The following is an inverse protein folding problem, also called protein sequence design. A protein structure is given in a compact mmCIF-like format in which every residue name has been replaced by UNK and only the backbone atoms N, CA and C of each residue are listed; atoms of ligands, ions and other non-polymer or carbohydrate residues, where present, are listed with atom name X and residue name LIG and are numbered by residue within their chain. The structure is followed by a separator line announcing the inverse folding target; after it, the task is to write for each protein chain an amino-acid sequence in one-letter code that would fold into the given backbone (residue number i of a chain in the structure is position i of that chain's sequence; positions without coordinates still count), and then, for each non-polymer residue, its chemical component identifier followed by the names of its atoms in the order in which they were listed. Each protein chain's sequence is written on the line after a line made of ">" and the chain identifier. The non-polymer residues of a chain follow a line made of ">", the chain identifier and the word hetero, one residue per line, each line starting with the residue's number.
data_IF_547060994146
#
_entry.id   IF_547060994146
#
_cell.length_a   1.000
_cell.length_b   1.000
_cell.length_c   1.000
_cell.angle_alpha   90.00
_cell.angle_beta   90.00
_cell.angle_gamma   90.00
#
_symmetry.space_group_name_H-M   'P 1'
#
loop_
_entity.id
_entity.type
_entity.pdbx_description
1 polymer ?
#
# COMPACT_ATOMS: atom_id res chain seq x y z
N UNK A 1 19.96 -6.24 2.53
CA UNK A 1 20.34 -4.90 3.09
C UNK A 1 20.94 -3.69 2.88
N UNK A 2 20.64 -2.76 3.02
CA UNK A 2 21.17 -1.47 2.48
C UNK A 2 21.04 -0.54 4.11
N UNK A 3 22.68 0.10 4.34
CA UNK A 3 22.68 0.91 5.17
C UNK A 3 22.22 2.17 4.64
N UNK A 4 21.20 2.74 5.08
CA UNK A 4 21.03 4.34 5.10
C UNK A 4 21.15 5.19 6.04
N UNK A 5 22.06 5.99 6.05
CA UNK A 5 22.28 6.59 7.34
C UNK A 5 22.52 5.77 8.74
N UNK A 6 21.56 5.85 9.83
CA UNK A 6 21.58 4.88 10.88
C UNK A 6 20.52 4.18 10.93
N UNK A 7 19.80 3.88 9.83
CA UNK A 7 19.02 2.47 9.70
C UNK A 7 19.26 1.33 8.76
N UNK A 8 19.08 0.52 9.08
CA UNK A 8 19.31 -1.03 8.36
C UNK A 8 18.01 -0.83 6.91
N UNK A 9 18.01 -0.91 5.95
CA UNK A 9 16.86 -0.65 5.01
C UNK A 9 17.26 -2.24 4.57
N UNK A 10 15.97 -3.29 4.17
CA UNK A 10 16.27 -4.06 3.90
C UNK A 10 15.70 -4.11 2.64
N UNK A 11 15.95 -4.67 1.28
CA UNK A 11 15.59 -4.76 -0.04
C UNK A 11 15.29 -6.08 -0.35
N UNK A 12 13.66 -6.08 -1.16
CA UNK A 12 13.12 -7.59 -1.29
C UNK A 12 12.54 -7.00 -3.19
N UNK A 13 12.49 -8.12 -3.75
CA UNK A 13 12.21 -8.03 -5.12
C UNK A 13 10.70 -7.67 -4.83
N UNK A 14 9.54 -7.92 -4.50
CA UNK A 14 8.50 -6.70 -4.01
C UNK A 14 8.13 -6.04 -3.61
N UNK A 15 9.08 -5.16 -2.81
CA UNK A 15 9.35 -4.14 -2.18
C UNK A 15 9.57 -2.98 -2.63
N UNK A 16 10.84 -3.53 -3.41
CA UNK A 16 12.12 -2.35 -3.91
C UNK A 16 11.66 -2.75 -5.73
N UNK A 17 11.05 -3.73 -6.38
CA UNK A 17 11.66 -4.01 -7.61
C UNK A 17 13.21 -4.21 -8.13
N UNK A 18 13.98 -4.77 -6.71
CA UNK A 18 15.35 -5.08 -7.23
C UNK A 18 15.90 -6.49 -5.70
N UNK A 19 16.39 -7.22 -6.29
CA UNK A 19 16.95 -7.57 -7.58
C UNK A 19 15.02 -7.85 -8.39
N UNK A 20 15.65 -8.52 -9.42
CA UNK A 20 14.02 -8.59 -10.49
C UNK A 20 12.86 -9.30 -9.54
N UNK A 21 11.70 -9.31 -9.93
CA UNK A 21 10.48 -9.43 -9.22
C UNK A 21 10.09 -10.59 -10.52
N UNK A 22 10.52 -11.99 -9.35
CA UNK A 22 9.68 -13.13 -10.50
C UNK A 22 8.17 -13.21 -10.61
N UNK A 23 7.93 -13.61 -11.99
CA UNK A 23 5.97 -13.88 -11.97
C UNK A 23 5.85 -14.67 -10.28
N UNK A 24 6.23 -15.92 -10.54
CA UNK A 24 6.37 -16.71 -9.28
C UNK A 24 6.11 -15.93 -8.13
N UNK A 25 6.90 -14.94 -7.46
CA UNK A 25 7.21 -14.54 -6.17
C UNK A 25 5.69 -13.64 -6.40
N UNK A 26 5.36 -12.48 -7.98
CA UNK A 26 4.32 -11.49 -7.63
C UNK A 26 3.08 -12.38 -7.41
N UNK A 27 3.08 -13.60 -7.85
CA UNK A 27 1.58 -13.87 -8.34
C UNK A 27 1.10 -15.03 -6.71
N UNK A 28 2.33 -15.48 -5.68
CA UNK A 28 2.27 -16.07 -4.81
C UNK A 28 2.04 -15.09 -3.53
N UNK A 29 2.67 -13.95 -3.47
CA UNK A 29 2.21 -12.73 -3.01
C UNK A 29 0.63 -12.34 -3.01
N UNK A 30 0.24 -12.05 -4.31
CA UNK A 30 -1.31 -11.34 -4.70
C UNK A 30 -1.93 -12.42 -4.57
N UNK A 31 -1.94 -13.86 -4.67
CA UNK A 31 -2.85 -14.98 -4.57
C UNK A 31 -2.89 -15.04 -2.43
N UNK A 32 -2.04 -14.82 -1.70
CA UNK A 32 -2.12 -14.48 -0.29
C UNK A 32 -2.68 -13.15 -0.12
N UNK A 33 -2.78 -11.98 -0.83
CA UNK A 33 -3.64 -10.98 -0.32
C UNK A 33 -4.66 -11.12 -0.54
N UNK A 34 -5.02 -12.12 -1.85
CA UNK A 34 -6.28 -12.12 -2.10
C UNK A 34 -7.11 -12.60 -1.36
N UNK A 35 -6.87 -13.69 -0.84
CA UNK A 35 -7.09 -15.00 0.31
C UNK A 35 -7.47 -14.16 1.52
N UNK A 36 -6.76 -13.13 1.87
CA UNK A 36 -6.91 -11.87 2.87
C UNK A 36 -8.23 -10.94 2.82
N UNK A 37 -7.56 -10.42 1.40
CA UNK A 37 -8.89 -9.31 1.28
C UNK A 37 -10.26 -9.28 1.62
N UNK A 38 -10.95 -8.61 1.73
CA UNK A 38 -12.69 -8.21 2.02
C UNK A 38 -12.79 -7.73 0.62
N UNK A 39 -13.03 -8.12 -0.35
CA UNK A 39 -13.72 -7.78 -1.75
C UNK A 39 -15.19 -7.28 -1.79
N UNK A 40 -15.83 -7.87 -0.76
CA UNK A 40 -17.21 -7.80 -1.05
C UNK A 40 -17.81 -6.51 -1.86
N UNK A 41 -18.44 -5.96 -2.66
CA UNK A 41 -18.79 -4.90 -3.33
C UNK A 41 -17.99 -4.09 -3.86
N UNK A 42 -15.87 -4.21 -3.56
CA UNK A 42 -15.33 -2.70 -3.66
C UNK A 42 -15.71 -2.62 -5.49
N UNK A 43 -15.43 -1.17 -5.48
CA UNK A 43 -15.07 -0.67 -6.98
C UNK A 43 -14.10 -0.40 -7.56
N UNK A 44 -13.22 0.12 -6.46
CA UNK A 44 -11.65 0.17 -6.92
C UNK A 44 -10.55 -0.31 -5.86
N UNK A 45 -9.60 -0.66 -6.57
CA UNK A 45 -8.19 -0.91 -5.71
C UNK A 45 -7.16 0.15 -5.41
N UNK A 46 -6.85 0.87 -4.45
CA UNK A 46 -6.07 2.05 -4.35
C UNK A 46 -4.58 1.31 -3.80
N UNK A 47 -3.57 2.44 -4.89
CA UNK A 47 -2.28 1.69 -4.10
C UNK A 47 -1.70 2.96 -4.26
N UNK A 48 0.02 3.14 -3.64
CA UNK A 48 0.52 3.99 -3.31
C UNK A 48 2.14 3.83 -4.50
N UNK A 49 2.39 4.80 -5.07
CA UNK A 49 3.12 5.09 -5.85
C UNK A 49 4.60 4.24 -4.68
N UNK A 50 5.72 4.19 -5.72
CA UNK A 50 5.61 3.40 -6.84
C UNK A 50 5.25 1.99 -6.46
N UNK A 51 5.72 1.27 -5.51
CA UNK A 51 6.45 -0.12 -4.66
C UNK A 51 4.43 -0.89 -4.94
N UNK A 52 3.34 0.00 -4.16
CA UNK A 52 2.27 -0.48 -4.43
C UNK A 52 2.01 -1.33 -6.34
N UNK A 53 2.17 -0.55 -7.35
CA UNK A 53 1.95 -0.59 -7.97
C UNK A 53 1.66 -1.66 -8.89
N UNK A 54 2.81 -2.66 -9.03
CA UNK A 54 2.93 -3.73 -9.56
C UNK A 54 2.25 -5.04 -8.99
N UNK A 55 2.08 -4.87 -7.19
CA UNK A 55 0.80 -5.62 -6.63
C UNK A 55 -0.69 -5.31 -7.21
N UNK A 56 -0.77 -3.74 -7.06
CA UNK A 56 -2.29 -3.87 -7.08
C UNK A 56 -2.54 -4.28 -8.74
N UNK A 57 -2.09 -3.71 -9.60
CA UNK A 57 -1.84 -4.21 -11.17
C UNK A 57 -2.39 -5.65 -11.49
N UNK A 58 -1.80 -6.88 -10.61
CA UNK A 58 -1.80 -8.22 -10.51
C UNK A 58 -3.32 -8.36 -9.58
N UNK A 59 -3.37 -8.05 -8.84
CA UNK A 59 -4.98 -7.76 -7.91
C UNK A 59 -6.14 -7.27 -8.88
N UNK A 60 -6.08 -6.14 -9.40
CA UNK A 60 -7.08 -5.43 -10.43
C UNK A 60 -6.98 -6.73 -11.78
N UNK A 61 -6.19 -7.00 -12.72
CA UNK A 61 -6.38 -8.19 -13.04
C UNK A 61 -6.62 -9.34 -12.55
N UNK A 62 -6.30 -9.87 -11.32
CA UNK A 62 -7.16 -11.03 -11.04
C UNK A 62 -8.87 -11.24 -10.71
N UNK A 63 -8.93 -9.68 -10.21
CA UNK A 63 -10.40 -9.67 -9.77
C UNK A 63 -11.06 -8.72 -10.49
N UNK A 64 -10.90 -8.28 -11.50
CA UNK A 64 -11.76 -7.19 -12.64
C UNK A 64 -11.61 -5.89 -12.04
N UNK A 65 -11.40 -5.76 -10.86
CA UNK A 65 -11.90 -4.40 -10.45
C UNK A 65 -10.32 -3.52 -10.65
N UNK A 66 -11.16 -2.15 -11.29
CA UNK A 66 -10.13 -1.22 -11.51
C UNK A 66 -9.22 -0.35 -9.95
N UNK A 67 -8.23 -0.25 -10.74
CA UNK A 67 -7.27 0.29 -9.68
C UNK A 67 -6.80 1.88 -10.33
N UNK A 68 -6.38 2.67 -8.79
CA UNK A 68 -6.11 3.98 -9.16
C UNK A 68 -4.70 4.14 -8.71
N UNK A 69 -3.81 4.90 -8.30
CA UNK A 69 -2.74 4.92 -7.91
C UNK A 69 -2.32 6.54 -7.06
N UNK A 70 -2.12 6.07 -5.94
CA UNK A 70 -1.69 7.87 -5.53
C UNK A 70 -0.19 8.28 -5.92
N UNK A 71 -0.11 9.28 -6.26
CA UNK A 71 1.35 9.81 -7.03
C UNK A 71 2.23 11.21 -6.06
N UNK A 72 3.10 11.11 -6.30
CA UNK A 72 3.61 12.56 -6.04
C UNK A 72 3.35 13.73 -6.73
N UNK A 73 3.29 13.35 -8.65
CA UNK A 73 2.96 13.68 -9.40
C UNK A 73 1.67 14.16 -9.69
N UNK A 74 1.16 15.70 -9.57
CA UNK A 74 -0.10 16.81 -9.76
C UNK A 74 -0.73 16.31 -11.52
N UNK A 75 -1.02 16.20 -11.87
CA UNK A 75 -1.72 15.78 -13.27
C UNK A 75 -3.08 17.04 -13.22
N UNK A 76 -3.69 17.64 -12.79
CA UNK A 76 -4.29 18.91 -12.78
C UNK A 76 -5.73 18.26 -13.58
N UNK A 77 -6.29 16.96 -13.27
CA UNK A 77 -7.55 16.72 -13.74
C UNK A 77 -8.63 16.92 -13.26
N UNK A 78 -10.06 16.81 -13.55
CA UNK A 78 -10.63 16.76 -12.56
C UNK A 78 -10.87 15.86 -11.60
N UNK A 79 -11.58 16.57 -10.45
CA UNK A 79 -11.57 14.87 -9.34
C UNK A 79 -10.40 14.81 -8.42
N UNK A 80 -8.84 15.42 -8.92
CA UNK A 80 -8.03 15.41 -8.17
C UNK A 80 -8.04 15.78 -6.83
N UNK A 81 -7.60 14.68 -5.50
CA UNK A 81 -7.72 15.36 -4.27
C UNK A 81 -5.96 15.25 -3.89
N UNK A 82 -5.40 16.48 -3.64
CA UNK A 82 -4.47 16.58 -2.40
C UNK A 82 -4.27 15.89 -1.40
N UNK A 83 -3.01 14.77 -1.30
CA UNK A 83 -3.13 14.30 -0.08
C UNK A 83 -1.73 14.73 0.43
N UNK A 84 -2.57 15.51 1.83
CA UNK A 84 -0.97 15.99 2.60
C UNK A 84 -0.28 14.57 3.61
N UNK A 85 0.71 14.40 3.31
CA UNK A 85 1.64 13.68 4.02
C UNK A 85 2.04 14.40 4.92
N UNK A 86 2.49 14.39 6.32
CA UNK A 86 3.28 15.02 7.24
C UNK A 86 3.62 13.63 7.63
N UNK A 87 5.19 13.64 7.04
CA UNK A 87 5.90 12.59 7.91
C UNK A 87 6.89 13.55 9.32
N UNK A 88 7.57 12.94 10.53
CA UNK A 88 8.53 13.96 10.92
C UNK A 88 9.48 14.29 10.05
N UNK A 89 9.70 13.50 8.97
CA UNK A 89 11.06 13.88 8.43
C UNK A 89 11.01 14.38 7.05
N UNK A 90 9.93 14.90 6.74
CA UNK A 90 9.43 15.29 5.27
C UNK A 90 8.14 15.46 5.13
N UNK A 91 7.61 16.71 5.00
CA UNK A 91 6.44 16.88 4.09
C UNK A 91 6.00 16.87 2.68
N UNK A 92 5.70 15.82 1.94
CA UNK A 92 4.83 15.41 0.74
C UNK A 92 3.74 15.50 -0.07
N UNK A 93 3.00 16.33 -0.98
CA UNK A 93 2.20 15.97 -1.07
C UNK A 93 2.10 15.09 -2.08
N UNK A 94 0.87 14.18 -2.10
CA UNK A 94 0.98 13.11 -2.86
C UNK A 94 -0.49 13.34 -3.79
N UNK A 95 -1.07 12.99 -4.96
CA UNK A 95 -2.23 13.37 -5.43
C UNK A 95 -2.81 12.16 -6.07
N UNK A 96 -4.40 12.02 -5.64
CA UNK A 96 -5.17 11.14 -5.44
C UNK A 96 -6.56 10.98 -7.03
N UNK A 97 -6.33 10.69 -8.15
CA UNK A 97 -7.91 10.67 -9.23
C UNK A 97 -8.16 9.70 -8.73
N UNK A 98 -10.09 9.79 -9.53
CA UNK A 98 -10.63 8.98 -9.85
C UNK A 98 -11.61 8.03 -8.84
N UNK A 99 -11.58 8.77 -7.49
CA UNK A 99 -12.50 8.75 -6.45
C UNK A 99 -13.42 9.44 -6.47
N UNK A 100 -14.66 8.57 -5.96
CA UNK A 100 -15.84 9.54 -6.05
C UNK A 100 -17.02 9.51 -4.98
N UNK A 101 -18.02 9.99 -4.16
CA UNK A 101 -18.43 9.91 -3.33
C UNK A 101 -19.23 8.41 -3.27
N UNK A 102 -19.31 7.58 -2.16
CA UNK A 102 -19.99 6.10 -1.87
C UNK A 102 -19.04 5.21 -2.53
N UNK A 103 -17.80 5.52 -3.40
CA UNK A 103 -16.62 4.62 -4.02
C UNK A 103 -16.66 3.54 -2.50
N UNK A 104 -16.20 2.21 -2.83
CA UNK A 104 -16.55 1.25 -1.63
C UNK A 104 -14.74 0.68 -2.58
N UNK A 105 -13.62 1.01 -1.40
CA UNK A 105 -12.16 0.89 -1.70
C UNK A 105 -11.38 0.04 -1.14
N UNK A 106 -10.58 -0.71 -1.81
CA UNK A 106 -9.38 -1.64 -0.70
C UNK A 106 -8.50 -1.18 -0.41
N UNK A 107 -7.44 -0.60 -0.43
CA UNK A 107 -6.23 -0.21 -0.18
C UNK A 107 -5.15 -1.72 -0.32
N UNK A 108 -4.09 -1.42 -1.28
CA UNK A 108 -2.29 -2.50 -0.94
C UNK A 108 -1.24 -2.03 -0.99
N UNK A 109 -0.25 -2.33 -0.58
CA UNK A 109 1.07 -1.73 -0.74
C UNK A 109 1.68 -2.82 -0.30
N UNK A 110 2.96 -2.42 -0.73
CA UNK A 110 3.99 -3.15 -0.40
C UNK A 110 4.41 -3.44 1.01
N UNK A 111 4.86 -2.18 1.85
CA UNK A 111 4.93 -2.09 3.31
C UNK A 111 4.53 -1.15 4.00
N UNK A 112 4.31 -1.20 5.67
CA UNK A 112 3.58 -0.53 6.39
C UNK A 112 4.78 -0.58 7.22
N UNK A 113 4.98 0.47 7.63
CA UNK A 113 5.86 0.81 8.54
C UNK A 113 5.48 1.89 10.01
N UNK A 114 5.46 3.59 9.50
CA UNK A 114 5.04 3.96 10.55
C UNK A 114 3.70 4.92 10.26
N UNK A 115 3.06 3.93 9.05
CA UNK A 115 0.88 3.83 8.87
C UNK A 115 1.47 6.14 8.28
N UNK A 116 2.25 6.69 8.16
CA UNK A 116 2.07 8.34 8.21
C UNK A 116 1.15 8.01 6.86
N UNK A 117 1.85 7.40 5.48
CA UNK A 117 1.55 8.03 3.87
C UNK A 117 -0.13 7.39 4.52
N UNK A 118 -0.29 6.08 4.75
CA UNK A 118 -1.66 5.32 5.13
C UNK A 118 -2.73 6.20 5.90
N UNK A 119 -2.43 7.22 6.84
CA UNK A 119 -2.95 7.80 7.56
C UNK A 119 -3.44 8.92 6.82
N UNK A 120 -2.82 9.97 6.01
CA UNK A 120 -3.16 10.85 4.92
C UNK A 120 -3.89 10.57 3.77
N UNK A 121 -3.63 9.42 3.19
CA UNK A 121 -4.60 8.82 1.92
C UNK A 121 -5.67 8.36 3.11
N UNK A 122 -5.82 7.89 3.53
CA UNK A 122 -7.35 7.14 4.68
C UNK A 122 -8.04 8.68 4.86
N UNK A 123 -7.75 9.81 5.13
CA UNK A 123 -7.94 11.00 5.38
C UNK A 123 -8.82 11.61 4.10
N UNK A 124 -8.25 11.52 3.51
CA UNK A 124 -7.90 11.76 1.53
C UNK A 124 -9.37 11.28 1.22
N UNK A 125 -9.19 9.77 1.30
CA UNK A 125 -10.93 9.04 0.70
C UNK A 125 -11.65 9.46 1.64
N UNK A 126 -11.69 9.59 3.22
CA UNK A 126 -12.67 10.14 4.23
C UNK A 126 -13.35 11.59 2.85
N UNK A 127 -12.74 12.54 3.15
CA UNK A 127 -12.96 13.63 2.48
C UNK A 127 -13.38 13.87 0.91
N UNK A 128 -13.22 12.84 0.30
CA UNK A 128 -13.49 12.59 -1.13
C UNK A 128 -15.38 11.72 -0.85
N UNK A 129 -15.56 10.78 0.39
CA UNK A 129 -16.50 10.54 0.61
C UNK A 129 -16.23 8.75 0.51
N UNK A 130 -15.54 8.27 0.15
CA UNK A 130 -15.39 6.70 -0.32
C UNK A 130 -15.11 6.29 1.47
N UNK A 131 -16.19 4.78 1.24
CA UNK A 131 -15.94 4.09 1.95
C UNK A 131 -14.35 3.19 2.25
N UNK A 132 -13.50 2.90 3.09
CA UNK A 132 -12.18 2.08 2.40
C UNK A 132 -13.28 0.83 3.50
N UNK A 133 -12.75 -0.44 2.68
CA UNK A 133 -13.39 -1.64 2.99
C UNK A 133 -12.53 -2.53 3.70
N UNK A 134 -11.14 -2.35 2.93
CA UNK A 134 -10.00 -3.16 3.56
C UNK A 134 -8.75 -2.36 3.12
N UNK A 135 -7.70 -2.85 3.90
CA UNK A 135 -6.19 -2.67 4.03
C UNK A 135 -5.15 -3.71 4.12
N UNK A 136 -4.96 -3.65 2.85
CA UNK A 136 -3.67 -4.90 2.79
C UNK A 136 -2.17 -4.91 2.43
N UNK A 137 -1.21 -4.92 3.33
CA UNK A 137 0.30 -5.08 2.97
C UNK A 137 0.51 -6.79 2.65
N UNK A 138 1.74 -6.54 1.99
CA UNK A 138 2.46 -7.62 1.84
C UNK A 138 3.36 -7.92 2.91
N UNK A 139 4.11 -6.42 3.45
CA UNK A 139 4.96 -6.83 4.97
C UNK A 139 4.25 -5.63 6.09
N UNK A 140 4.27 -6.27 6.82
CA UNK A 140 4.36 -5.17 8.05
C UNK A 140 6.10 -5.23 8.86
N UNK A 141 6.35 -3.68 8.75
CA UNK A 141 7.49 -3.35 9.66
C UNK A 141 7.36 -2.72 11.08
N UNK A 142 7.34 -3.39 12.21
CA UNK A 142 7.08 -3.10 13.53
C UNK A 142 5.09 -3.35 14.14
N UNK A 143 4.68 -2.00 14.36
CA UNK A 143 3.66 -2.11 15.06
C UNK A 143 2.84 -0.94 14.31
N UNK A 144 2.70 -0.42 13.12
CA UNK A 144 2.30 0.94 12.73
C UNK A 144 0.66 1.02 13.03
N UNK A 145 0.09 1.83 13.50
CA UNK A 145 -0.91 2.33 13.83
C UNK A 145 -1.40 3.70 12.80
N UNK A 146 -2.76 2.96 11.65
CA UNK A 146 -3.47 3.93 10.68
C UNK A 146 -4.37 4.07 11.03
N UNK A 147 -4.75 3.85 12.64
CA UNK A 147 -6.12 4.37 12.71
C UNK A 147 -7.69 3.17 12.78
N UNK A 148 -6.93 2.74 12.02
CA UNK A 148 -8.02 1.48 11.38
C UNK A 148 -7.68 0.02 11.37
N UNK A 149 -8.68 -1.37 11.62
CA UNK A 149 -7.64 -2.54 11.56
C UNK A 149 -7.44 -2.49 10.13
N UNK A 150 -5.86 -3.05 9.33
CA UNK A 150 -5.54 -3.81 8.18
C UNK A 150 -4.95 -5.28 8.62
N UNK A 151 -5.00 -5.70 7.32
CA UNK A 151 -3.60 -7.35 7.30
C UNK A 151 -2.74 -7.32 6.49
N UNK A 152 -1.49 -8.28 6.92
CA UNK A 152 -0.32 -8.40 6.17
C UNK A 152 0.28 -9.91 5.98
N UNK A 153 0.89 -9.75 4.81
CA UNK A 153 1.17 -11.47 4.92
C UNK A 153 2.30 -11.90 5.83
N UNK A 154 2.84 -11.11 5.89
CA UNK A 154 4.25 -11.34 6.80
C UNK A 154 4.48 -9.98 7.89
N UNK A 155 4.78 -10.17 9.20
CA UNK A 155 5.39 -9.35 10.09
C UNK A 155 6.71 -9.77 10.11
N UNK A 156 7.80 -8.41 9.63
CA UNK A 156 9.03 -8.56 10.14
C UNK A 156 9.64 -7.70 11.20
N UNK A 157 10.82 -7.56 11.68
CA UNK A 157 11.62 -7.13 12.42
C UNK A 157 12.89 -6.75 11.68
N UNK A 158 13.32 -5.41 11.69
CA UNK A 158 14.92 -5.19 11.17
C UNK A 158 15.57 -4.66 11.96
N UNK A 159 16.48 -5.50 12.46
CA UNK A 159 17.38 -5.25 13.80
C UNK A 159 19.05 -5.37 12.81
N UNK A 160 20.13 -6.14 13.15
CA UNK A 160 21.06 -6.41 12.29
C UNK A 160 21.07 -7.40 10.93
N UNK A 161 20.13 -7.93 10.84
CA UNK A 161 19.23 -8.68 10.12
C UNK A 161 17.83 -8.83 10.25
N UNK A 162 16.69 -9.09 8.72
CA UNK A 162 15.67 -9.10 8.55
C UNK A 162 15.08 -10.16 9.23
N UNK A 163 14.41 -10.30 10.29
CA UNK A 163 13.57 -11.60 10.96
C UNK A 163 12.04 -11.75 10.52
N UNK A 164 11.62 -12.57 9.87
CA UNK A 164 10.00 -12.79 9.62
C UNK A 164 9.54 -13.04 11.27
N UNK A 165 8.57 -12.06 11.85
CA UNK A 165 8.23 -12.87 13.02
C UNK A 165 7.21 -12.98 13.32
N UNK A 166 5.80 -13.22 12.62
CA UNK A 166 5.15 -13.81 11.66
C UNK A 166 4.25 -13.88 10.72
N UNK A 167 3.69 -15.21 10.04
CA UNK A 167 3.35 -15.55 8.77
C UNK A 167 1.61 -15.73 8.48
N UNK A 168 0.82 -14.94 7.78
CA UNK A 168 -0.29 -15.22 8.12
C UNK A 168 -0.89 -15.58 6.24
N UNK A 169 0.03 -16.45 6.04
CA UNK A 169 0.03 -17.00 4.12
C UNK A 169 -0.58 -18.43 4.54
#
# INVERSE_FOLDING_TARGET
>A
MVRRGEYNYFIHPITDGVPIVEPALLREVCGGMLKMLDLNGVDKIVVVEAMGIHIGSVLSTMTDIPMTIMRKRVYNLPGEIAVHQTTGYSKGELYLNGIGKGDRVVIVDDVISTGGTMRALLQALKIAGAEVVDVCFAIQRGDPDIGRPYKSLVKIEVMKKVRVVERHL
#
